data_IF_031794223387
#
_entry.id   IF_031794223387
#
_cell.length_a   1.000
_cell.length_b   1.000
_cell.length_c   1.000
_cell.angle_alpha   90.00
_cell.angle_beta   90.00
_cell.angle_gamma   90.00
#
_symmetry.space_group_name_H-M   'P 1'
#
loop_
_entity.id
_entity.type
_entity.pdbx_description
1 polymer ?
#
# COMPACT_ATOMS: atom_id res chain seq x y z
N UNK A 1 -25.79 -77.33 -46.78
CA UNK A 1 -25.85 -77.02 -44.57
C UNK A 1 -25.19 -76.39 -44.20
N UNK A 2 -23.58 -77.36 -44.04
CA UNK A 2 -22.44 -77.05 -43.32
C UNK A 2 -21.73 -75.71 -43.41
N UNK A 3 -21.65 -74.93 -44.54
CA UNK A 3 -21.05 -73.77 -45.44
C UNK A 3 -21.84 -72.80 -44.88
N UNK A 4 -23.05 -73.12 -44.63
CA UNK A 4 -23.86 -71.50 -44.09
C UNK A 4 -23.73 -71.56 -42.70
N UNK A 5 -23.68 -72.38 -42.14
CA UNK A 5 -23.78 -72.18 -40.66
C UNK A 5 -22.31 -71.88 -39.84
N UNK A 6 -21.55 -71.89 -40.89
CA UNK A 6 -19.87 -71.84 -40.51
C UNK A 6 -19.85 -70.37 -40.85
N UNK A 7 -20.65 -69.43 -41.94
CA UNK A 7 -20.62 -68.39 -42.45
C UNK A 7 -20.97 -67.19 -41.56
N UNK A 8 -22.29 -67.88 -40.95
CA UNK A 8 -22.95 -67.10 -39.87
C UNK A 8 -22.31 -66.99 -38.29
N UNK A 9 -21.51 -68.13 -38.31
CA UNK A 9 -20.50 -68.03 -36.42
C UNK A 9 -19.54 -66.79 -36.88
N UNK A 10 -19.26 -66.60 -37.87
CA UNK A 10 -18.11 -66.20 -38.65
C UNK A 10 -18.33 -64.58 -38.58
N UNK A 11 -19.25 -63.96 -39.08
CA UNK A 11 -20.11 -62.85 -39.05
C UNK A 11 -20.59 -62.74 -37.59
N UNK A 12 -20.95 -63.32 -37.00
CA UNK A 12 -21.57 -63.01 -35.79
C UNK A 12 -20.19 -62.49 -34.99
N UNK A 13 -18.57 -63.21 -34.97
CA UNK A 13 -17.70 -63.47 -33.68
C UNK A 13 -17.22 -61.87 -34.18
N UNK A 14 -16.83 -61.48 -35.39
CA UNK A 14 -16.47 -60.24 -36.27
C UNK A 14 -17.01 -59.30 -35.62
N UNK A 15 -19.18 -59.52 -35.98
CA UNK A 15 -19.50 -58.44 -34.84
C UNK A 15 -19.13 -57.84 -33.73
N UNK A 16 -18.73 -59.29 -32.37
CA UNK A 16 -18.50 -58.87 -31.27
C UNK A 16 -17.39 -58.53 -31.14
N UNK A 17 -16.27 -58.60 -31.64
CA UNK A 17 -14.84 -58.00 -31.88
C UNK A 17 -15.13 -57.06 -32.39
N UNK A 18 -15.72 -56.24 -32.75
CA UNK A 18 -16.31 -55.10 -33.62
C UNK A 18 -16.38 -54.11 -32.29
N UNK A 19 -17.97 -54.77 -31.82
CA UNK A 19 -18.43 -53.68 -30.55
C UNK A 19 -17.13 -53.89 -29.35
N UNK A 20 -16.33 -54.86 -29.25
CA UNK A 20 -15.22 -54.78 -28.15
C UNK A 20 -14.45 -53.75 -28.26
N UNK A 21 -14.13 -53.58 -29.70
CA UNK A 21 -13.00 -52.28 -29.87
C UNK A 21 -13.64 -50.99 -30.21
N UNK A 22 -14.75 -50.80 -30.28
CA UNK A 22 -15.21 -49.58 -30.35
C UNK A 22 -15.47 -49.24 -28.91
N UNK A 23 -15.92 -50.17 -27.80
CA UNK A 23 -16.27 -49.88 -26.56
C UNK A 23 -14.73 -49.68 -25.76
N UNK A 24 -13.71 -50.02 -26.30
CA UNK A 24 -12.36 -50.05 -26.01
C UNK A 24 -12.02 -48.17 -26.11
N UNK A 25 -11.99 -47.96 -27.73
CA UNK A 25 -11.20 -47.10 -28.34
C UNK A 25 -12.23 -45.81 -27.65
N UNK A 26 -13.46 -45.98 -27.32
CA UNK A 26 -14.39 -44.90 -26.77
C UNK A 26 -13.74 -44.71 -25.28
N UNK A 27 -13.92 -45.44 -24.29
CA UNK A 27 -12.86 -45.75 -23.02
C UNK A 27 -11.72 -45.06 -23.40
N UNK A 28 -10.94 -45.50 -23.96
CA UNK A 28 -9.25 -44.52 -24.31
C UNK A 28 -10.06 -42.93 -24.36
N UNK A 29 -10.67 -42.71 -25.30
CA UNK A 29 -11.24 -41.55 -25.42
C UNK A 29 -11.35 -40.48 -24.18
N UNK A 30 -12.32 -41.03 -23.54
CA UNK A 30 -12.98 -40.97 -22.03
C UNK A 30 -11.82 -40.32 -21.42
N UNK A 31 -11.27 -41.35 -21.22
CA UNK A 31 -10.09 -41.53 -20.16
C UNK A 31 -8.50 -40.19 -20.71
N UNK A 32 -8.53 -40.08 -21.69
CA UNK A 32 -7.90 -38.91 -22.21
C UNK A 32 -8.02 -38.02 -21.74
N UNK A 33 -10.13 -37.65 -21.79
CA UNK A 33 -10.71 -35.90 -21.78
C UNK A 33 -10.22 -35.50 -19.98
N UNK A 34 -10.52 -36.90 -19.47
CA UNK A 34 -10.42 -37.10 -17.72
C UNK A 34 -8.90 -36.24 -17.53
N UNK A 35 -8.37 -37.13 -17.90
CA UNK A 35 -6.67 -36.79 -18.02
C UNK A 35 -6.18 -35.28 -18.01
N UNK A 36 -7.09 -34.81 -19.18
CA UNK A 36 -6.07 -33.38 -19.72
C UNK A 36 -7.29 -32.05 -18.76
N UNK A 37 -8.92 -32.83 -18.59
CA UNK A 37 -9.45 -31.54 -17.16
C UNK A 37 -8.88 -31.96 -16.04
N UNK A 38 -8.30 -33.11 -15.67
CA UNK A 38 -7.61 -33.24 -14.03
C UNK A 38 -6.30 -32.32 -14.13
N UNK A 39 -5.25 -32.06 -14.99
CA UNK A 39 -4.23 -31.90 -15.15
C UNK A 39 -4.44 -30.00 -15.71
N UNK A 40 -5.65 -29.56 -15.71
CA UNK A 40 -6.12 -28.77 -15.67
C UNK A 40 -6.82 -27.77 -14.67
N UNK A 41 -7.72 -28.58 -13.65
CA UNK A 41 -8.21 -28.05 -12.38
C UNK A 41 -6.83 -28.25 -11.29
N UNK A 42 -5.32 -29.18 -11.55
CA UNK A 42 -4.62 -28.81 -10.85
C UNK A 42 -3.99 -28.10 -10.80
N UNK A 43 -3.41 -27.65 -12.25
CA UNK A 43 -2.77 -26.42 -12.42
C UNK A 43 -3.40 -25.12 -12.12
N UNK A 44 -4.88 -25.00 -12.09
CA UNK A 44 -5.53 -23.83 -11.72
C UNK A 44 -5.87 -23.37 -10.06
N UNK A 45 -5.75 -25.06 -9.08
CA UNK A 45 -5.47 -24.83 -8.04
C UNK A 45 -3.83 -24.42 -7.78
N UNK A 46 -3.00 -25.04 -8.23
CA UNK A 46 -1.65 -24.52 -7.87
C UNK A 46 -1.45 -23.29 -8.20
N UNK A 47 -2.07 -22.08 -8.83
CA UNK A 47 -2.23 -21.36 -9.45
C UNK A 47 -2.61 -20.21 -8.23
N UNK A 48 -3.79 -20.43 -7.57
CA UNK A 48 -4.74 -20.08 -6.41
C UNK A 48 -3.70 -20.20 -5.30
N UNK A 49 -3.19 -20.85 -4.70
CA UNK A 49 -2.56 -21.13 -3.69
C UNK A 49 -1.11 -19.96 -3.50
N UNK A 50 -0.50 -20.24 -5.02
CA UNK A 50 0.71 -19.47 -5.07
C UNK A 50 0.37 -18.49 -4.83
N UNK A 51 -0.91 -17.83 -5.44
CA UNK A 51 -1.33 -16.60 -5.03
C UNK A 51 -1.78 -15.99 -3.28
N UNK A 52 -2.40 -16.86 -3.18
CA UNK A 52 -2.56 -16.77 -1.67
C UNK A 52 -1.28 -17.10 -0.64
N UNK A 53 -0.45 -17.53 -1.34
CA UNK A 53 0.81 -17.59 -0.34
C UNK A 53 1.50 -16.00 -0.79
N UNK A 54 1.71 -15.51 -1.76
CA UNK A 54 2.05 -13.90 -2.05
C UNK A 54 1.03 -13.27 -0.97
N UNK A 55 -0.07 -13.09 -1.02
CA UNK A 55 -0.66 -12.28 0.16
C UNK A 55 -0.97 -12.44 1.17
N UNK A 56 -0.36 -14.02 1.87
CA UNK A 56 0.29 -14.37 3.57
C UNK A 56 1.30 -13.59 3.90
N UNK A 57 2.52 -13.45 2.55
CA UNK A 57 3.68 -12.41 2.27
C UNK A 57 3.60 -11.44 2.42
N UNK A 58 2.77 -10.95 1.77
CA UNK A 58 2.43 -9.30 2.10
C UNK A 58 2.16 -8.91 3.51
N UNK A 59 0.52 -9.79 3.92
CA UNK A 59 0.18 -9.10 5.03
C UNK A 59 1.56 -9.56 6.39
N UNK A 60 2.14 -10.52 6.17
CA UNK A 60 3.26 -10.68 7.00
C UNK A 60 4.07 -9.36 7.17
N UNK A 61 4.79 -8.98 6.31
CA UNK A 61 5.60 -7.21 6.25
C UNK A 61 4.99 -6.26 6.43
N UNK A 62 3.86 -6.44 6.23
CA UNK A 62 2.46 -5.22 6.28
C UNK A 62 2.20 -5.34 7.98
N UNK A 63 2.31 -6.18 9.03
CA UNK A 63 3.04 -6.42 10.43
C UNK A 63 3.97 -6.13 10.29
N UNK A 64 4.86 -5.92 10.21
CA UNK A 64 6.04 -5.81 10.63
C UNK A 64 6.70 -4.11 10.60
N UNK A 65 5.54 -3.59 9.24
CA UNK A 65 5.59 -2.16 9.17
C UNK A 65 5.85 -1.83 7.74
N UNK A 66 6.81 -2.78 7.04
CA UNK A 66 7.05 -3.05 5.56
C UNK A 66 6.01 -2.61 4.53
N UNK A 67 6.33 -1.19 4.41
CA UNK A 67 4.93 -1.29 3.29
C UNK A 67 5.63 -0.58 1.62
N UNK A 68 6.70 -1.48 1.42
CA UNK A 68 7.26 -1.41 0.42
C UNK A 68 7.08 -2.24 -0.94
N UNK A 69 6.60 -3.52 -0.45
CA UNK A 69 6.06 -4.71 -1.26
C UNK A 69 4.70 -4.28 -1.69
N UNK A 70 4.63 -4.82 -2.80
CA UNK A 70 3.29 -5.14 -3.92
C UNK A 70 3.23 -6.83 -4.43
N UNK A 71 1.92 -6.63 -5.08
CA UNK A 71 1.91 -7.77 -5.44
C UNK A 71 1.66 -7.75 -6.56
N UNK A 72 2.53 -7.90 -7.47
CA UNK A 72 2.67 -7.58 -9.14
C UNK A 72 2.22 -9.15 -9.55
N UNK A 73 1.70 -8.86 -10.96
CA UNK A 73 1.99 -9.93 -11.40
C UNK A 73 0.67 -11.17 -10.67
N UNK A 74 -0.53 -10.91 -11.15
CA UNK A 74 -1.58 -11.56 -10.40
C UNK A 74 -2.02 -12.88 -11.82
N UNK A 75 -1.15 -14.01 -11.41
CA UNK A 75 -1.68 -15.29 -12.31
C UNK A 75 -2.48 -15.41 -11.71
N UNK A 76 -3.96 -15.53 -11.63
CA UNK A 76 -5.31 -16.21 -10.91
C UNK A 76 -6.34 -16.34 -11.88
N UNK A 77 -7.32 -17.08 -12.21
CA UNK A 77 -8.20 -17.11 -12.71
C UNK A 77 -9.29 -17.15 -11.64
N UNK A 78 -9.36 -16.74 -10.43
CA UNK A 78 -10.03 -15.93 -9.44
C UNK A 78 -10.00 -14.29 -9.57
N UNK A 79 -11.21 -13.98 -10.03
CA UNK A 79 -11.27 -12.59 -10.07
C UNK A 79 -11.65 -12.09 -8.76
N UNK A 80 -11.81 -12.67 -7.51
CA UNK A 80 -11.80 -12.71 -6.34
C UNK A 80 -10.68 -12.31 -5.68
N UNK A 81 -9.19 -12.95 -5.67
CA UNK A 81 -8.17 -12.90 -5.39
C UNK A 81 -7.48 -11.63 -5.97
N UNK A 82 -7.79 -11.90 -7.27
CA UNK A 82 -7.03 -10.21 -8.01
C UNK A 82 -7.86 -9.05 -7.46
N UNK A 83 -9.20 -9.09 -7.33
CA UNK A 83 -9.38 -7.91 -6.91
C UNK A 83 -8.90 -7.74 -4.94
N UNK A 84 -8.92 -9.01 -4.30
CA UNK A 84 -7.65 -8.64 -3.34
C UNK A 84 -6.98 -8.19 -3.50
N UNK A 85 -6.11 -8.75 -4.40
CA UNK A 85 -4.42 -8.37 -4.27
C UNK A 85 -4.43 -6.17 -4.74
N UNK A 86 -5.45 -5.97 -5.84
CA UNK A 86 -5.61 -4.59 -6.08
C UNK A 86 -6.40 -4.10 -4.96
N UNK A 87 -6.77 -3.90 -4.11
CA UNK A 87 -7.56 -3.11 -3.04
C UNK A 87 -6.01 -3.55 -1.97
N UNK A 88 -5.62 -4.54 -1.86
CA UNK A 88 -4.21 -4.14 -0.79
C UNK A 88 -3.27 -3.36 -1.27
N UNK A 89 -2.65 -3.32 -2.43
CA UNK A 89 -2.33 -2.75 -2.76
C UNK A 89 -2.64 -1.17 -2.79
N UNK A 90 -3.60 -0.86 -3.82
CA UNK A 90 -4.38 0.46 -3.53
C UNK A 90 -4.22 0.86 -1.89
N UNK A 91 -4.41 0.14 -0.94
CA UNK A 91 -4.87 0.44 0.52
C UNK A 91 -3.11 0.91 0.92
N UNK A 92 -2.38 0.28 0.74
CA UNK A 92 -0.66 0.21 0.96
C UNK A 92 -0.14 1.98 0.39
N UNK A 93 -0.38 2.02 -1.07
CA UNK A 93 -0.44 3.10 -1.72
C UNK A 93 -0.91 4.36 -0.81
N UNK A 94 -1.75 4.36 -0.35
CA UNK A 94 -2.88 5.08 0.25
C UNK A 94 -1.94 5.71 1.59
N UNK A 95 -1.72 4.44 2.02
CA UNK A 95 -0.91 4.52 3.86
C UNK A 95 0.08 5.19 3.21
N UNK A 96 1.20 5.16 2.36
CA UNK A 96 2.52 5.22 2.29
C UNK A 96 1.83 6.90 2.14
N UNK A 97 1.42 6.99 0.53
CA UNK A 97 0.86 8.83 0.44
C UNK A 97 0.56 9.45 1.75
N UNK A 98 -0.57 9.02 2.70
CA UNK A 98 -0.36 9.43 4.22
C UNK A 98 0.49 9.67 4.76
N UNK A 99 1.89 9.16 5.20
CA UNK A 99 2.69 8.89 5.84
C UNK A 99 3.57 10.05 5.36
N UNK A 100 4.01 9.84 4.13
CA UNK A 100 4.76 10.61 3.37
C UNK A 100 4.25 12.21 3.51
N UNK A 101 2.89 12.52 3.11
CA UNK A 101 2.39 13.89 3.75
C UNK A 101 2.72 14.31 5.02
N UNK A 102 2.30 13.18 5.83
CA UNK A 102 2.58 14.00 7.09
C UNK A 102 3.93 14.20 7.59
N UNK A 103 4.83 13.34 7.40
CA UNK A 103 6.09 13.29 7.71
C UNK A 103 7.05 14.58 6.70
N UNK A 104 6.63 14.96 5.74
CA UNK A 104 6.72 16.12 5.02
C UNK A 104 6.45 17.47 5.48
N UNK A 105 4.94 17.69 6.13
CA UNK A 105 4.43 19.05 6.57
C UNK A 105 5.13 18.97 7.87
N UNK A 106 5.27 18.07 9.10
CA UNK A 106 6.01 17.69 10.05
C UNK A 106 7.63 18.44 10.07
N UNK A 107 8.39 18.10 9.17
CA UNK A 107 9.75 18.22 8.86
C UNK A 107 9.87 19.34 8.42
N UNK A 108 8.92 20.44 7.74
CA UNK A 108 8.66 21.68 7.12
C UNK A 108 8.51 22.31 8.43
N UNK A 109 7.25 22.09 8.76
CA UNK A 109 7.32 23.12 10.73
C UNK A 109 8.68 22.84 11.41
N UNK A 110 8.59 21.94 11.39
CA UNK A 110 10.44 21.63 12.14
C UNK A 110 11.36 22.85 12.60
N UNK A 111 11.54 22.92 10.53
CA UNK A 111 12.45 24.08 9.92
C UNK A 111 11.75 25.51 10.10
N UNK A 112 10.36 26.06 10.66
CA UNK A 112 9.87 27.01 10.59
C UNK A 112 9.27 27.10 9.08
N UNK A 113 9.24 25.95 8.56
CA UNK A 113 8.83 26.68 6.98
C UNK A 113 7.42 26.25 7.09
N UNK A 114 6.38 27.05 7.49
CA UNK A 114 5.22 27.05 8.07
C UNK A 114 4.11 26.40 6.87
N UNK A 115 4.84 27.09 5.94
CA UNK A 115 3.75 26.98 4.46
C UNK A 115 3.39 25.95 3.41
N UNK A 116 4.01 24.58 3.94
CA UNK A 116 4.25 23.82 3.60
C UNK A 116 3.13 22.58 4.36
N UNK A 117 1.76 22.75 4.27
CA UNK A 117 0.73 22.03 4.40
C UNK A 117 0.69 20.22 3.89
N UNK A 118 0.02 19.65 4.99
CA UNK A 118 0.06 18.40 4.28
C UNK A 118 -1.39 17.75 3.67
N UNK A 119 -1.15 17.89 2.54
CA UNK A 119 -2.08 17.47 1.09
C UNK A 119 -3.17 16.48 1.62
N UNK A 120 -4.45 16.69 1.59
CA UNK A 120 -5.53 15.55 1.72
C UNK A 120 -6.13 14.52 0.31
N UNK A 121 -4.97 15.49 -1.17
CA UNK A 121 -5.52 15.28 -2.37
C UNK A 121 -5.70 13.93 -2.63
N UNK A 122 -5.90 12.63 -3.16
CA UNK A 122 -5.67 11.66 -3.55
C UNK A 122 -5.99 10.31 -2.18
N UNK A 123 -6.10 10.89 -1.04
CA UNK A 123 -6.80 10.12 0.12
C UNK A 123 -7.66 10.22 0.45
N UNK A 124 -8.30 9.05 0.99
CA UNK A 124 -10.05 8.63 1.63
C UNK A 124 -10.30 8.65 2.54
N UNK A 125 -11.57 8.76 2.98
CA UNK A 125 -11.79 8.40 4.45
C UNK A 125 -10.96 9.05 5.28
N UNK A 126 -10.65 8.49 6.29
CA UNK A 126 -10.02 8.62 7.37
C UNK A 126 -8.34 9.24 7.40
N UNK A 127 -7.94 9.02 6.18
CA UNK A 127 -6.79 9.61 5.90
C UNK A 127 -7.07 10.93 5.28
N UNK A 128 -7.58 11.14 4.79
CA UNK A 128 -7.65 12.59 4.22
C UNK A 128 -8.98 13.56 5.83
N UNK A 129 -9.55 13.40 6.61
CA UNK A 129 -9.98 13.77 7.39
C UNK A 129 -8.99 14.19 8.38
N UNK A 130 -8.00 13.26 8.92
CA UNK A 130 -6.91 13.10 9.52
C UNK A 130 -5.64 14.33 9.33
N UNK A 131 -5.74 14.08 8.08
CA UNK A 131 -4.62 15.43 7.20
C UNK A 131 -5.06 16.82 7.81
N UNK A 132 -6.44 17.13 7.72
CA UNK A 132 -7.31 18.02 8.05
C UNK A 132 -6.89 18.48 9.92
N UNK A 133 -6.58 17.47 10.89
CA UNK A 133 -6.86 17.96 11.72
C UNK A 133 -5.20 18.34 11.91
N UNK A 134 -4.70 17.30 11.41
CA UNK A 134 -2.80 17.62 11.55
C UNK A 134 -2.53 18.90 10.85
N UNK A 135 -2.98 19.48 9.73
CA UNK A 135 -3.20 20.84 9.41
C UNK A 135 -3.63 21.88 10.51
N UNK A 136 -4.38 21.77 11.20
CA UNK A 136 -4.94 22.85 12.29
C UNK A 136 -4.12 22.80 13.23
N UNK A 137 -3.33 21.30 13.65
CA UNK A 137 -2.36 21.89 14.71
C UNK A 137 -0.84 22.14 14.44
N UNK A 138 -0.57 21.82 12.84
CA UNK A 138 0.95 22.34 12.55
C UNK A 138 0.09 24.20 12.48
N UNK A 139 -1.21 24.70 12.08
CA UNK A 139 -1.08 26.08 11.98
C UNK A 139 -1.12 26.56 13.89
N UNK A 140 -1.11 25.61 14.70
CA UNK A 140 -1.25 26.34 15.96
C UNK A 140 -0.38 26.15 16.62
N UNK A 141 0.78 25.35 16.22
CA UNK A 141 2.34 25.36 16.09
C UNK A 141 3.10 26.73 15.55
N UNK A 142 2.69 26.88 14.60
CA UNK A 142 2.93 28.13 14.04
C UNK A 142 2.64 29.66 14.83
N UNK A 143 1.33 29.75 15.06
CA UNK A 143 0.87 31.14 15.88
C UNK A 143 1.95 30.95 16.95
N UNK A 144 1.72 29.64 17.85
CA UNK A 144 2.85 29.76 19.25
C UNK A 144 4.16 30.53 18.58
N UNK A 145 5.06 29.85 17.68
CA UNK A 145 6.40 30.04 17.48
C UNK A 145 6.70 31.09 17.04
N UNK A 146 5.44 31.87 15.92
CA UNK A 146 5.44 33.20 15.78
C UNK A 146 5.28 34.33 17.21
N UNK A 147 4.56 34.36 17.92
CA UNK A 147 4.17 34.47 19.31
C UNK A 147 6.08 34.56 20.29
N UNK A 148 5.78 33.50 20.27
CA UNK A 148 7.47 33.34 21.04
C UNK A 148 8.55 34.63 20.62
N UNK A 149 8.97 34.43 19.10
CA UNK A 149 9.79 35.03 18.43
C UNK A 149 9.50 36.30 18.70
N UNK A 150 7.95 36.82 18.52
CA UNK A 150 8.06 38.17 18.86
C UNK A 150 7.87 38.55 20.48
N UNK A 151 7.39 37.78 21.49
CA UNK A 151 7.76 38.17 23.03
C UNK A 151 9.47 38.38 22.87
N UNK A 152 10.74 37.17 22.56
CA UNK A 152 11.94 37.29 22.91
C UNK A 152 12.47 38.17 22.23
N UNK A 153 11.97 38.74 20.65
CA UNK A 153 12.55 40.28 20.22
C UNK A 153 12.13 41.56 20.95
N UNK A 154 10.64 41.25 21.60
CA UNK A 154 10.61 43.14 22.65
C UNK A 154 11.42 42.59 23.40
N UNK A 155 11.25 41.76 24.49
CA UNK A 155 12.76 41.39 25.72
C UNK A 155 13.74 41.79 25.02
N UNK A 156 14.17 41.23 24.04
CA UNK A 156 15.86 41.50 23.94
C UNK A 156 16.04 43.61 23.23
N UNK A 157 14.73 43.90 22.32
CA UNK A 157 14.96 45.36 22.07
C UNK A 157 14.64 46.55 23.32
N UNK A 158 13.81 46.09 24.79
CA UNK A 158 13.39 46.69 26.08
C UNK A 158 15.02 46.60 26.55
N UNK A 159 15.82 45.21 26.62
CA UNK A 159 16.60 44.80 27.55
C UNK A 159 17.93 46.13 27.12
N UNK A 160 17.83 46.18 25.23
CA UNK A 160 18.94 47.62 24.54
C UNK A 160 18.77 48.66 25.08
N UNK A 161 16.99 49.40 25.20
CA UNK A 161 16.66 50.65 25.22
C UNK A 161 17.23 50.82 26.74
N UNK A 162 17.30 49.74 27.78
CA UNK A 162 17.38 50.18 29.16
C UNK A 162 18.87 50.06 29.17
N UNK A 163 19.70 49.23 28.75
CA UNK A 163 21.01 49.26 28.32
C UNK A 163 21.40 50.86 28.10
N UNK A 164 20.75 50.91 27.01
CA UNK A 164 21.34 52.61 26.10
C UNK A 164 21.32 53.40 27.57
N UNK A 165 20.08 54.09 27.94
CA UNK A 165 19.44 54.53 28.71
C UNK A 165 20.32 54.80 30.27
N UNK A 166 20.81 53.65 30.72
CA UNK A 166 21.75 53.66 31.89
C UNK A 166 22.95 54.20 31.24
N UNK A 167 23.79 53.42 30.21
CA UNK A 167 25.11 54.40 29.52
C UNK A 167 24.95 55.76 29.72
N UNK A 168 23.99 56.14 28.99
CA UNK A 168 23.81 57.83 28.77
C UNK A 168 23.81 58.49 30.25
N UNK A 169 22.78 58.32 31.45
CA UNK A 169 22.57 58.44 32.38
C UNK A 169 24.09 58.31 33.15
N UNK A 170 24.56 57.36 32.87
CA UNK A 170 26.38 57.52 33.45
C UNK A 170 27.14 58.22 33.34
N UNK A 171 27.08 58.62 31.58
CA UNK A 171 28.03 59.69 30.75
C UNK A 171 27.58 61.06 31.64
N UNK A 172 26.25 61.69 31.72
CA UNK A 172 26.03 62.89 32.27
C UNK A 172 26.44 62.51 33.72
N UNK A 173 26.34 61.65 34.77
CA UNK A 173 26.49 61.93 36.05
C UNK A 173 28.19 61.95 35.84
N UNK A 174 28.83 61.15 35.25
CA UNK A 174 30.37 61.30 35.44
C UNK A 174 30.79 63.18 34.49
N UNK A 175 30.03 63.47 33.32
CA UNK A 175 30.49 64.88 33.28
C UNK A 175 29.78 65.83 34.34
N UNK A 176 28.72 65.68 34.78
CA UNK A 176 28.77 66.50 35.78
C UNK A 176 29.32 66.53 36.86
N UNK A 177 30.25 65.27 37.75
CA UNK A 177 30.91 65.83 38.65
C UNK A 177 32.78 66.03 38.32
N UNK A 178 32.78 66.06 36.96
CA UNK A 178 33.79 66.43 36.53
C UNK A 178 33.99 68.25 36.31
N UNK A 179 32.59 68.57 36.60
CA UNK A 179 32.15 70.03 36.59
C UNK A 179 32.47 70.82 38.07
N UNK A 180 32.88 69.83 39.20
CA UNK A 180 32.38 70.34 40.57
C UNK A 180 33.91 70.06 41.17
#
# INVERSE_FOLDING_TARGET
MKNGLLSTIFLSVIGVLGVIFIHIFVGAIIFVLIAVLMIYLLRQHKDEQIMIDKLLVLCRELKEGNFDNRIIYVKTKSKKLAEIADNLNNTIDGLEAYLREINTSISCSQKGEFYRKALPEGLKGIFAHNIEFINKALANIEVTARSTFKNALSRTLMDLSLGNQNKDMSQISSSLNARY
#
